data_IF_923801860676
#
_entry.id   IF_923801860676
#
_cell.length_a   1.000
_cell.length_b   1.000
_cell.length_c   1.000
_cell.angle_alpha   90.00
_cell.angle_beta   90.00
_cell.angle_gamma   90.00
#
_symmetry.space_group_name_H-M   'P 1'
#
loop_
_entity.id
_entity.type
_entity.pdbx_description
1 polymer ?
#
# COMPACT_ATOMS: atom_id res chain seq x y z
N UNK A 1 12.21 -0.84 6.52
CA UNK A 1 12.40 -0.88 5.05
C UNK A 1 11.38 -1.04 4.30
N UNK A 2 11.63 -0.43 2.75
CA UNK A 2 10.71 -0.15 1.88
C UNK A 2 10.89 -1.25 1.11
N UNK A 3 9.91 -1.41 0.60
CA UNK A 3 9.40 -3.09 -0.96
C UNK A 3 8.66 -2.26 -1.58
N UNK A 4 8.94 -2.31 -3.09
CA UNK A 4 8.55 -2.01 -4.23
C UNK A 4 8.18 -3.40 -5.29
N UNK A 5 7.03 -3.42 -5.82
CA UNK A 5 6.89 -4.13 -7.22
C UNK A 5 6.15 -3.55 -8.49
N UNK A 6 6.97 -3.41 -8.99
CA UNK A 6 6.32 -3.09 -10.69
C UNK A 6 6.17 -3.78 -11.27
N UNK A 7 5.05 -3.69 -12.30
CA UNK A 7 4.54 -4.17 -13.55
C UNK A 7 4.42 -6.14 -13.15
N UNK A 8 3.96 -6.45 -11.74
CA UNK A 8 4.54 -8.09 -11.60
C UNK A 8 2.56 -8.45 -11.68
N UNK A 9 2.62 -10.00 -11.38
CA UNK A 9 1.96 -10.54 -11.59
C UNK A 9 1.81 -11.73 -10.22
N UNK A 10 0.90 -11.99 -9.60
CA UNK A 10 0.83 -13.02 -8.47
C UNK A 10 2.04 -12.38 -7.10
N UNK A 11 1.50 -11.57 -6.54
CA UNK A 11 2.73 -11.38 -5.62
C UNK A 11 1.83 -11.82 -4.26
N UNK A 12 2.93 -12.09 -2.92
CA UNK A 12 2.59 -12.49 -2.10
C UNK A 12 3.36 -11.94 -0.82
N UNK A 13 3.42 -11.11 0.14
CA UNK A 13 3.71 -10.65 0.79
C UNK A 13 3.09 -11.04 2.26
N UNK A 14 3.76 -11.80 3.38
CA UNK A 14 2.72 -12.24 3.98
C UNK A 14 3.48 -12.89 5.51
N UNK A 15 3.48 -12.58 6.49
CA UNK A 15 3.71 -12.85 8.02
C UNK A 15 5.26 -12.17 8.23
N UNK A 16 5.31 -11.12 7.35
CA UNK A 16 7.03 -10.01 7.88
C UNK A 16 6.60 -9.01 8.92
N UNK A 17 7.60 -8.75 9.92
CA UNK A 17 7.90 -7.71 10.26
C UNK A 17 8.38 -6.07 9.56
N UNK A 18 7.63 -5.43 8.54
CA UNK A 18 8.40 -4.06 8.36
C UNK A 18 8.52 -2.86 9.06
N UNK A 19 9.74 -2.36 9.80
CA UNK A 19 9.92 -1.23 10.74
C UNK A 19 10.96 -0.35 9.91
N UNK A 20 10.83 1.26 10.48
CA UNK A 20 11.34 1.88 9.93
C UNK A 20 11.66 2.22 8.54
N UNK A 21 10.86 2.91 7.88
CA UNK A 21 10.35 2.59 6.69
C UNK A 21 11.50 4.04 6.17
N UNK A 22 12.14 4.32 5.23
CA UNK A 22 12.44 5.23 4.79
C UNK A 22 11.87 6.77 4.06
N UNK A 23 10.67 5.93 3.45
CA UNK A 23 9.14 6.42 3.04
C UNK A 23 7.89 5.54 2.72
N UNK A 24 6.59 5.28 2.03
CA UNK A 24 6.00 4.40 1.16
C UNK A 24 6.65 3.23 1.81
N UNK A 25 6.25 2.39 2.69
CA UNK A 25 6.25 0.95 3.48
C UNK A 25 6.37 -0.38 2.17
N UNK A 26 5.45 -0.83 1.58
CA UNK A 26 5.14 -1.81 0.49
C UNK A 26 4.12 -0.82 -0.93
N UNK A 27 5.00 -0.71 -1.81
CA UNK A 27 4.41 0.09 -2.70
C UNK A 27 4.40 -0.79 -4.27
N UNK A 28 3.19 -1.49 -4.24
CA UNK A 28 3.40 -2.18 -5.56
C UNK A 28 2.60 -1.45 -6.99
N UNK A 29 3.16 -1.27 -8.11
CA UNK A 29 2.74 -0.27 -8.78
C UNK A 29 1.90 -1.16 -9.45
N UNK A 30 0.93 -0.70 -10.55
CA UNK A 30 0.31 -1.72 -11.79
C UNK A 30 0.65 -3.31 -11.29
N UNK A 31 0.22 -3.72 -10.27
CA UNK A 31 0.36 -5.48 -9.95
C UNK A 31 -0.89 -5.44 -10.02
N UNK A 32 -0.57 -7.22 -11.00
CA UNK A 32 -2.20 -7.88 -10.97
C UNK A 32 -2.14 -9.17 -9.85
N UNK A 33 -3.22 -9.57 -9.42
CA UNK A 33 -3.37 -10.92 -8.33
C UNK A 33 -2.13 -10.80 -7.24
N UNK A 34 -2.54 -9.82 -6.05
CA UNK A 34 -1.93 -9.26 -5.26
C UNK A 34 -2.61 -9.21 -3.85
N UNK A 35 -1.54 -10.38 -2.58
CA UNK A 35 -1.81 -10.66 -1.29
C UNK A 35 -0.55 -10.48 -0.62
N UNK A 36 -1.18 -9.09 0.02
CA UNK A 36 -0.72 -8.89 1.79
C UNK A 36 -1.61 -9.36 2.80
N UNK A 37 -0.77 -10.44 3.46
CA UNK A 37 -1.47 -10.79 4.94
C UNK A 37 -0.70 -11.32 5.66
N UNK A 38 -1.37 -10.84 7.25
CA UNK A 38 -0.59 -10.68 8.27
C UNK A 38 0.71 -10.24 8.51
N UNK A 39 0.77 -9.21 7.83
CA UNK A 39 1.79 -8.59 7.75
C UNK A 39 1.85 -7.45 8.83
N UNK A 40 3.03 -7.16 9.54
CA UNK A 40 2.94 -5.82 10.45
C UNK A 40 3.78 -5.12 9.91
N UNK A 41 3.49 -3.69 10.19
CA UNK A 41 3.96 -2.51 9.79
C UNK A 41 3.72 -1.41 10.81
N UNK A 42 5.66 -0.96 11.23
CA UNK A 42 5.61 0.15 12.75
C UNK A 42 6.77 0.87 12.12
N UNK A 43 6.07 2.27 11.68
CA UNK A 43 6.90 3.56 11.63
C UNK A 43 6.78 4.70 12.85
N UNK A 44 7.23 5.38 12.89
CA UNK A 44 7.19 6.55 14.05
C UNK A 44 6.21 7.47 13.33
N UNK A 45 5.17 7.29 14.13
CA UNK A 45 4.22 8.14 14.05
C UNK A 45 4.39 10.01 13.27
N UNK A 46 5.57 10.29 13.92
CA UNK A 46 6.05 11.69 12.98
C UNK A 46 6.95 11.85 11.65
N UNK A 47 7.05 10.13 10.99
CA UNK A 47 8.05 9.69 10.24
C UNK A 47 7.15 10.37 8.72
N UNK A 48 7.84 11.68 7.89
CA UNK A 48 7.59 11.70 6.54
C UNK A 48 7.18 10.47 5.93
N UNK A 49 5.76 10.77 5.52
CA UNK A 49 5.61 9.94 4.16
C UNK A 49 5.80 8.46 4.27
N UNK A 50 5.51 8.11 5.27
CA UNK A 50 5.50 6.55 5.75
C UNK A 50 4.30 5.53 5.63
N UNK A 51 3.85 5.60 4.36
CA UNK A 51 2.41 5.32 4.06
C UNK A 51 2.73 3.57 4.45
N UNK A 52 1.66 3.12 5.19
CA UNK A 52 1.83 1.28 5.11
C UNK A 52 1.73 0.51 3.52
N UNK A 53 0.64 0.90 3.17
CA UNK A 53 0.25 -0.33 1.63
C UNK A 53 -0.24 0.73 0.75
N UNK A 54 0.67 0.60 -0.65
CA UNK A 54 0.27 1.87 -1.40
C UNK A 54 -0.15 0.99 -2.71
N UNK A 55 -0.73 0.27 -2.93
CA UNK A 55 -1.41 0.28 -4.28
C UNK A 55 -1.46 1.06 -5.30
N UNK A 56 -0.85 1.38 -5.81
CA UNK A 56 -0.43 2.58 -7.52
C UNK A 56 -0.93 1.37 -8.47
N UNK A 57 -2.20 1.51 -9.05
CA UNK A 57 -2.99 1.04 -10.59
C UNK A 57 -3.31 -0.29 -10.28
N UNK A 58 -3.24 -0.92 -9.27
CA UNK A 58 -2.97 -2.52 -9.24
C UNK A 58 -4.67 -2.86 -9.00
N UNK A 59 -4.99 -4.23 -9.71
CA UNK A 59 -6.00 -5.18 -9.75
C UNK A 59 -5.72 -6.27 -9.27
N UNK A 60 -7.49 -6.60 -8.73
CA UNK A 60 -7.47 -8.20 -7.98
C UNK A 60 -6.14 -7.76 -6.61
N UNK A 61 -6.88 -7.09 -5.52
CA UNK A 61 -5.63 -7.02 -4.69
C UNK A 61 -6.54 -7.42 -3.17
N UNK A 62 -6.04 -8.21 -2.27
CA UNK A 62 -6.00 -8.49 -0.99
C UNK A 62 -5.13 -8.15 -0.01
N UNK A 63 -5.82 -7.11 1.38
CA UNK A 63 -5.17 -6.91 1.97
C UNK A 63 -5.88 -7.01 3.21
N UNK A 64 -5.28 -8.29 4.33
CA UNK A 64 -6.09 -8.79 5.16
C UNK A 64 -5.03 -9.16 6.26
N UNK A 65 -5.37 -8.81 7.51
CA UNK A 65 -4.93 -9.60 8.91
C UNK A 65 -3.81 -8.61 9.17
N UNK A 66 -3.54 -7.64 8.85
CA UNK A 66 -2.54 -6.65 9.25
C UNK A 66 -2.81 -5.81 10.47
N UNK A 67 -1.56 -5.63 10.89
CA UNK A 67 -1.60 -4.65 11.68
C UNK A 67 -0.47 -3.23 11.51
N UNK A 68 -1.00 -1.92 10.99
CA UNK A 68 -0.64 -1.18 10.45
C UNK A 68 -0.57 0.12 11.94
N UNK A 69 1.01 0.84 11.70
CA UNK A 69 0.96 1.90 12.75
C UNK A 69 2.21 2.85 11.84
N UNK A 70 1.76 3.54 11.60
CA UNK A 70 2.58 4.73 10.67
C UNK A 70 2.69 6.17 10.96
N UNK A 71 3.74 6.99 10.22
CA UNK A 71 3.38 8.45 10.22
C UNK A 71 2.22 9.38 9.38
N UNK A 72 1.74 8.14 8.13
CA UNK A 72 1.24 8.85 6.91
C UNK A 72 0.09 8.14 7.40
N UNK A 73 -0.21 7.55 5.51
CA UNK A 73 -1.29 6.64 5.41
C UNK A 73 -1.29 5.18 5.89
N UNK A 74 -2.31 4.06 6.33
CA UNK A 74 -2.56 3.48 6.85
C UNK A 74 -2.31 2.33 5.59
N UNK A 75 -3.86 2.67 4.76
CA UNK A 75 -3.56 2.12 3.44
C UNK A 75 -4.08 3.69 2.54
N UNK A 76 -3.41 3.00 1.46
CA UNK A 76 -4.26 4.63 0.48
C UNK A 76 -4.13 3.42 -0.90
N UNK A 77 -5.04 4.21 -1.73
CA UNK A 77 -4.89 3.71 -3.26
C UNK A 77 -4.67 4.49 -4.17
N UNK A 78 -4.34 4.59 -4.94
CA UNK A 78 -4.27 5.30 -6.03
C UNK A 78 -4.06 4.81 -7.50
N UNK A 79 -3.80 5.96 -8.36
CA UNK A 79 -4.03 5.35 -10.03
C UNK A 79 -3.02 6.39 -10.86
N UNK A 80 -2.15 6.84 -10.24
CA UNK A 80 -1.12 7.64 -11.01
C UNK A 80 -0.90 8.85 -10.71
N UNK A 81 -0.25 10.01 -11.75
CA UNK A 81 -0.98 10.98 -11.50
C UNK A 81 -1.01 12.13 -12.70
N UNK A 82 -1.62 12.93 -12.80
CA UNK A 82 -1.62 13.69 -14.06
C UNK A 82 -0.95 13.97 -15.17
N UNK A 83 0.60 13.42 -14.68
CA UNK A 83 1.53 14.13 -16.02
C UNK A 83 2.09 12.02 -16.60
N UNK A 84 1.09 11.51 -15.80
CA UNK A 84 1.71 10.40 -16.12
C UNK A 84 1.21 10.01 -17.33
N UNK A 85 2.25 9.27 -18.17
CA UNK A 85 2.06 8.73 -19.85
C UNK A 85 0.61 7.90 -19.47
N UNK A 86 -0.67 8.31 -20.53
CA UNK A 86 -1.55 7.44 -20.71
C UNK A 86 -1.58 6.02 -20.72
N UNK A 87 -0.51 5.53 -21.52
CA UNK A 87 -0.45 4.17 -21.71
C UNK A 87 -0.10 3.70 -20.36
N UNK A 88 0.04 4.44 -19.09
CA UNK A 88 0.40 3.38 -17.74
C UNK A 88 -0.56 3.98 -16.83
N UNK A 89 -1.41 4.89 -17.25
CA UNK A 89 -2.90 5.07 -16.32
C UNK A 89 -3.60 4.07 -16.23
N UNK A 90 -4.02 3.29 -15.14
CA UNK A 90 -4.65 2.20 -15.13
C UNK A 90 -5.50 2.22 -13.63
N UNK A 91 -6.75 1.76 -13.67
CA UNK A 91 -7.95 1.86 -12.51
C UNK A 91 -6.99 0.96 -11.36
N UNK A 92 -6.48 1.54 -10.22
CA UNK A 92 -6.81 0.83 -8.71
C UNK A 92 -8.26 0.31 -8.83
N UNK A 93 -8.20 -1.29 -8.30
CA UNK A 93 -9.51 -1.96 -8.89
C UNK A 93 -9.41 -3.65 -7.82
N UNK A 94 -11.12 -4.14 -7.98
CA UNK A 94 -11.42 -5.22 -7.07
C UNK A 94 -10.20 -5.13 -5.84
N UNK A 95 -10.15 -4.33 -5.14
CA UNK A 95 -9.69 -4.51 -3.54
C UNK A 95 -10.21 -4.96 -2.49
N UNK A 96 -9.74 -5.78 -1.95
CA UNK A 96 -11.00 -5.99 -0.51
C UNK A 96 -9.57 -5.83 0.66
N UNK A 97 -10.32 -5.03 1.52
CA UNK A 97 -9.39 -4.74 2.72
C UNK A 97 -10.04 -5.10 3.84
N UNK A 98 -9.42 -6.15 4.96
CA UNK A 98 -10.65 -6.97 5.98
C UNK A 98 -9.73 -7.50 6.85
N UNK A 99 -10.13 -7.48 8.22
CA UNK A 99 -9.68 -7.82 9.47
C UNK A 99 -8.25 -7.04 9.65
N UNK A 100 -7.99 -5.54 9.04
CA UNK A 100 -6.59 -5.20 9.44
C UNK A 100 -7.14 -4.29 10.74
N UNK A 101 -6.21 -3.93 11.55
CA UNK A 101 -5.85 -2.81 12.68
C UNK A 101 -5.18 -1.61 12.02
N UNK A 102 -5.89 -0.94 11.97
CA UNK A 102 -5.27 0.85 11.61
C UNK A 102 -4.77 1.40 13.22
N UNK A 103 -3.89 1.32 13.77
CA UNK A 103 -3.29 2.08 14.85
C UNK A 103 -2.89 3.35 14.86
N UNK A 104 -2.04 3.94 13.87
CA UNK A 104 -1.03 5.02 13.87
C UNK A 104 -1.58 5.69 12.33
N UNK A 105 -1.88 6.77 11.77
CA UNK A 105 -1.62 7.05 10.82
C UNK A 105 -2.86 8.14 10.38
N UNK A 106 -2.47 9.12 9.35
CA UNK A 106 -3.19 10.17 8.65
C UNK A 106 -4.68 9.63 8.36
N UNK A 107 -4.39 8.76 7.79
CA UNK A 107 -5.81 7.87 7.30
C UNK A 107 -5.87 6.56 7.76
N UNK A 108 -7.08 5.56 7.80
CA UNK A 108 -6.81 4.19 8.18
C UNK A 108 -7.13 3.46 6.72
N UNK A 109 -7.90 3.77 5.68
CA UNK A 109 -8.33 3.38 4.42
C UNK A 109 -8.51 4.98 3.59
N UNK A 110 -7.47 5.34 2.52
CA UNK A 110 -7.24 7.03 1.99
C UNK A 110 -7.67 6.48 0.55
N UNK A 111 -8.21 7.35 -0.31
CA UNK A 111 -7.65 7.36 -1.73
C UNK A 111 -7.65 7.98 -2.45
N UNK A 112 -6.22 7.99 -2.75
CA UNK A 112 -5.82 9.30 -3.45
C UNK A 112 -4.54 9.94 -2.74
N UNK A 113 -3.97 10.93 -3.12
CA UNK A 113 -4.37 12.03 -3.88
C UNK A 113 -3.60 11.53 -5.30
N UNK A 114 -3.17 10.82 -5.48
CA UNK A 114 -3.04 10.85 -6.59
C UNK A 114 -3.79 9.66 -7.49
N UNK A 115 -4.51 10.53 -8.58
CA UNK A 115 -5.32 9.50 -9.06
C UNK A 115 -5.43 9.50 -10.92
#
# INVERSE_FOLDING_TARGET
ASISFADCRRVRVQDVELINSPSWTINPVRCDDLVIDGVTIRNPADSPNTDGINPDSCSNVRIANCYISVGDDCITLKSGIESERSALMQPCQNIAITNCIMADGHGGVVIGSEM
#
